data_IF_099912926485
#
_entry.id   IF_099912926485
#
_cell.length_a   1.000
_cell.length_b   1.000
_cell.length_c   1.000
_cell.angle_alpha   90.00
_cell.angle_beta   90.00
_cell.angle_gamma   90.00
#
_symmetry.space_group_name_H-M   'P 1'
#
loop_
_entity.id
_entity.type
_entity.pdbx_description
1 polymer ?
#
# COMPACT_ATOMS: atom_id res chain seq x y z
N UNK A 1 -2.94 -0.25 19.07
CA UNK A 1 -4.41 0.52 19.10
C UNK A 1 -4.61 1.39 17.54
N UNK A 2 -3.59 1.92 16.90
CA UNK A 2 -3.36 2.22 15.71
C UNK A 2 -3.69 1.70 14.56
N UNK A 3 -2.99 0.67 14.84
CA UNK A 3 -3.90 -0.49 13.58
C UNK A 3 -4.91 -0.59 13.44
N UNK A 4 -5.75 -0.75 14.63
CA UNK A 4 -7.18 -1.37 14.73
C UNK A 4 -7.90 0.16 13.63
N UNK A 5 -7.62 1.26 14.51
CA UNK A 5 -8.10 2.11 13.25
C UNK A 5 -8.07 2.13 12.16
N UNK A 6 -6.55 1.78 11.62
CA UNK A 6 -6.00 2.47 10.04
C UNK A 6 -7.59 0.75 9.59
N UNK A 7 -7.52 -0.48 9.77
CA UNK A 7 -8.09 -1.51 9.79
C UNK A 7 -9.63 -1.54 10.12
N UNK A 8 -10.10 -0.75 11.19
CA UNK A 8 -11.79 -0.43 10.64
C UNK A 8 -11.86 1.07 10.06
N UNK A 9 -11.31 1.94 9.93
CA UNK A 9 -11.02 2.81 8.41
C UNK A 9 -11.22 2.19 7.17
N UNK A 10 -10.61 1.16 7.16
CA UNK A 10 -10.32 0.91 5.73
C UNK A 10 -11.73 -0.22 5.49
N UNK A 11 -12.25 -1.14 6.80
CA UNK A 11 -13.54 -1.73 6.70
C UNK A 11 -14.84 -1.14 6.74
N UNK A 12 -14.52 0.23 7.05
CA UNK A 12 -15.85 1.45 6.87
C UNK A 12 -15.73 1.90 5.80
N UNK A 13 -14.73 2.27 4.84
CA UNK A 13 -14.77 2.85 3.60
C UNK A 13 -15.42 1.22 2.84
N UNK A 14 -14.88 0.31 3.12
CA UNK A 14 -15.24 -0.81 2.29
C UNK A 14 -16.93 -1.33 2.22
N UNK A 15 -17.56 -1.02 3.58
CA UNK A 15 -19.14 -1.18 3.59
C UNK A 15 -19.53 0.00 2.68
N UNK A 16 -18.93 1.14 2.69
CA UNK A 16 -19.81 2.65 2.36
C UNK A 16 -20.00 2.23 0.93
N UNK A 17 -18.80 1.73 0.42
CA UNK A 17 -18.75 1.68 -0.74
C UNK A 17 -19.49 0.54 -1.92
N UNK A 18 -19.59 -0.81 -0.82
CA UNK A 18 -20.41 -1.82 -1.34
C UNK A 18 -22.12 -1.11 -0.66
N UNK A 19 -22.25 -0.70 0.17
CA UNK A 19 -23.64 0.22 0.39
C UNK A 19 -24.09 0.93 -0.57
N UNK A 20 -23.44 2.03 -1.28
CA UNK A 20 -24.09 2.81 -2.01
C UNK A 20 -24.45 1.95 -3.37
N UNK A 21 -23.45 1.00 -3.75
CA UNK A 21 -23.67 0.43 -5.25
C UNK A 21 -24.57 -0.53 -4.79
N UNK A 22 -25.24 -0.79 -3.64
CA UNK A 22 -26.34 -1.86 -3.30
C UNK A 22 -27.51 -0.95 -3.68
N UNK A 23 -27.96 0.14 -3.09
CA UNK A 23 -28.74 1.21 -2.82
C UNK A 23 -29.20 1.74 -4.70
N UNK A 24 -28.10 1.40 -5.56
CA UNK A 24 -28.18 2.04 -6.97
C UNK A 24 -28.52 0.98 -7.51
N UNK A 25 -28.39 -0.50 -7.67
CA UNK A 25 -28.53 -1.74 -8.27
C UNK A 25 -30.43 -2.29 -8.34
N UNK A 26 -31.15 -1.23 -7.01
CA UNK A 26 -32.39 -1.94 -7.08
C UNK A 26 -33.83 -2.00 -7.85
N UNK A 27 -32.96 -0.56 -8.62
CA UNK A 27 -34.00 0.08 -9.69
C UNK A 27 -33.74 -0.10 -11.37
N UNK A 28 -32.54 -0.86 -11.48
CA UNK A 28 -32.01 -0.77 -12.98
C UNK A 28 -32.23 -2.63 -13.65
N UNK A 29 -33.07 -3.24 -12.69
CA UNK A 29 -33.37 -4.56 -13.73
C UNK A 29 -33.89 -4.46 -14.87
N UNK A 30 -34.46 -3.95 -15.46
CA UNK A 30 -35.47 -3.77 -16.87
C UNK A 30 -34.98 -2.74 -18.22
N UNK A 31 -33.69 -2.63 -18.34
CA UNK A 31 -33.03 -2.12 -19.73
C UNK A 31 -31.92 -2.69 -19.72
N UNK A 32 -32.20 -2.79 -21.53
CA UNK A 32 -31.26 -3.15 -22.43
C UNK A 32 -30.05 -3.88 -22.16
N UNK A 33 -29.25 -5.22 -22.36
CA UNK A 33 -28.39 -5.73 -22.41
C UNK A 33 -27.01 -4.65 -22.52
N UNK A 34 -27.35 -3.66 -23.88
CA UNK A 34 -26.33 -2.96 -24.49
C UNK A 34 -26.00 -1.75 -24.05
N UNK A 35 -27.07 -1.15 -23.55
CA UNK A 35 -26.95 0.35 -22.41
C UNK A 35 -26.23 0.14 -21.38
N UNK A 36 -26.35 -1.07 -20.44
CA UNK A 36 -25.48 -1.54 -19.20
C UNK A 36 -23.17 -1.83 -19.71
N UNK A 37 -23.22 -2.20 -20.91
CA UNK A 37 -22.00 -2.22 -21.77
C UNK A 37 -21.59 -0.53 -21.55
N UNK A 38 -22.51 0.64 -22.31
CA UNK A 38 -21.80 1.43 -22.03
C UNK A 38 -21.75 2.43 -21.04
N UNK A 39 -22.37 2.15 -20.50
CA UNK A 39 -22.57 3.10 -18.88
C UNK A 39 -21.31 2.51 -18.02
N UNK A 40 -21.20 0.92 -17.65
CA UNK A 40 -19.98 0.49 -16.87
C UNK A 40 -18.65 1.01 -17.51
N UNK A 41 -18.69 1.68 -18.80
CA UNK A 41 -17.02 1.70 -19.51
C UNK A 41 -17.28 3.70 -19.48
N UNK A 42 -17.77 4.07 -19.17
CA UNK A 42 -17.71 5.17 -18.03
C UNK A 42 -16.70 5.84 -17.15
N UNK A 43 -15.45 6.06 -17.26
CA UNK A 43 -14.43 6.07 -16.29
C UNK A 43 -15.29 7.57 -15.22
N UNK A 44 -15.81 7.24 -14.46
CA UNK A 44 -16.63 7.99 -13.13
C UNK A 44 -15.38 8.29 -11.85
N UNK A 45 -16.31 9.34 -11.41
CA UNK A 45 -15.32 9.74 -10.38
C UNK A 45 -14.62 8.83 -9.55
N UNK A 46 -15.44 8.13 -9.02
CA UNK A 46 -15.17 7.14 -8.46
C UNK A 46 -13.73 6.26 -8.30
N UNK A 47 -14.01 5.88 -9.96
CA UNK A 47 -12.61 5.22 -10.49
C UNK A 47 -11.43 5.97 -10.39
N UNK A 48 -11.21 7.13 -10.87
CA UNK A 48 -10.13 8.05 -10.05
C UNK A 48 -9.65 8.23 -9.12
N UNK A 49 -10.63 8.15 -8.33
CA UNK A 49 -10.34 8.20 -6.55
C UNK A 49 -9.87 6.68 -6.45
N UNK A 50 -10.26 5.51 -7.29
CA UNK A 50 -9.82 4.11 -6.76
C UNK A 50 -8.42 4.51 -7.49
N UNK A 51 -8.10 4.69 -8.87
CA UNK A 51 -6.91 4.64 -9.18
C UNK A 51 -5.87 5.63 -8.25
N UNK A 52 -6.29 6.80 -7.94
CA UNK A 52 -5.40 7.50 -7.05
C UNK A 52 -5.10 6.79 -5.48
N UNK A 53 -6.25 5.84 -5.08
CA UNK A 53 -5.66 4.93 -3.79
C UNK A 53 -4.56 4.22 -4.42
N UNK A 54 -4.87 3.36 -5.52
CA UNK A 54 -4.12 2.61 -5.82
C UNK A 54 -2.77 2.89 -6.00
N UNK A 55 -2.47 3.94 -6.78
CA UNK A 55 -1.11 4.24 -6.11
C UNK A 55 -0.58 4.90 -5.41
N UNK A 56 -1.28 5.41 -4.26
CA UNK A 56 -0.70 6.02 -3.22
C UNK A 56 -0.25 4.48 -2.36
N UNK A 57 -1.19 3.37 -2.28
CA UNK A 57 -1.25 2.01 -1.84
C UNK A 57 0.25 1.87 -2.45
N UNK A 58 0.77 1.19 -3.47
CA UNK A 58 1.87 0.97 -4.23
C UNK A 58 2.82 1.73 -3.36
N UNK A 59 3.23 3.26 -3.40
CA UNK A 59 4.02 4.29 -2.79
C UNK A 59 4.41 3.80 -1.69
N UNK A 60 2.73 3.37 -0.68
CA UNK A 60 3.17 3.37 1.06
C UNK A 60 4.37 1.60 0.84
N UNK A 61 3.65 0.91 -0.04
CA UNK A 61 3.99 -0.81 -0.01
C UNK A 61 5.84 -0.50 -0.11
N UNK A 62 5.92 0.38 -0.96
CA UNK A 62 7.57 0.86 -1.66
C UNK A 62 8.44 1.58 0.07
N UNK A 63 7.61 2.05 0.18
CA UNK A 63 8.03 2.80 1.80
C UNK A 63 8.18 1.70 2.64
N UNK A 64 7.38 0.83 2.94
CA UNK A 64 7.42 0.01 3.84
C UNK A 64 8.51 -1.47 3.61
N UNK A 65 8.87 -1.62 2.30
CA UNK A 65 9.18 -2.72 1.70
C UNK A 65 10.95 -2.39 1.56
N UNK A 66 11.03 -0.47 1.29
CA UNK A 66 12.73 -0.34 1.34
C UNK A 66 12.88 0.19 2.89
N UNK A 67 11.91 0.79 3.61
CA UNK A 67 12.35 1.02 5.17
C UNK A 67 12.95 0.11 5.92
N UNK A 68 12.36 -1.55 5.59
CA UNK A 68 12.80 -2.87 6.24
C UNK A 68 13.96 -3.24 5.61
N UNK A 69 14.56 -3.04 4.39
CA UNK A 69 15.49 -3.05 4.04
C UNK A 69 16.50 -2.63 4.66
N UNK A 70 16.20 -0.97 4.17
CA UNK A 70 17.32 -0.01 4.71
C UNK A 70 18.01 -0.32 6.45
N UNK A 71 16.77 -0.45 7.16
CA UNK A 71 16.93 -0.89 8.39
C UNK A 71 17.90 -2.05 8.76
N UNK A 72 17.55 -3.17 8.25
CA UNK A 72 18.36 -4.74 8.02
C UNK A 72 19.43 -4.26 7.33
N UNK A 73 20.04 -3.64 6.15
CA UNK A 73 21.69 -3.42 5.64
C UNK A 73 21.95 -2.54 6.23
N UNK A 74 21.66 -1.40 7.04
CA UNK A 74 22.26 -0.41 8.18
C UNK A 74 23.62 -1.01 9.02
N UNK A 75 24.75 -0.33 8.98
CA UNK A 75 25.25 -0.57 9.41
C UNK A 75 25.22 0.01 11.06
N UNK A 76 24.75 -0.52 12.50
CA UNK A 76 24.62 0.07 13.25
C UNK A 76 25.60 0.98 14.32
N UNK A 77 26.84 0.18 13.84
CA UNK A 77 27.83 1.11 15.16
C UNK A 77 28.34 2.61 13.92
N UNK A 78 27.91 2.81 12.64
CA UNK A 78 27.80 3.90 12.49
C UNK A 78 26.62 5.00 12.67
N UNK A 79 25.54 4.49 12.64
CA UNK A 79 24.20 5.09 13.00
C UNK A 79 24.47 5.66 14.47
N UNK A 80 25.06 5.01 15.25
CA UNK A 80 25.40 5.15 16.50
C UNK A 80 26.23 6.56 16.49
N UNK A 81 27.58 5.95 15.84
CA UNK A 81 28.65 7.41 15.71
C UNK A 81 27.64 8.70 15.25
N UNK A 82 27.03 8.97 13.83
CA UNK A 82 26.16 9.79 13.46
C UNK A 82 25.26 10.49 14.38
N UNK A 83 24.44 9.51 15.75
CA UNK A 83 23.88 10.29 16.36
C UNK A 83 24.54 10.95 17.65
N UNK A 84 25.75 10.66 18.01
CA UNK A 84 27.05 11.40 18.78
C UNK A 84 27.25 12.55 17.84
N UNK A 85 27.14 12.64 16.49
CA UNK A 85 27.59 13.86 16.05
C UNK A 85 26.48 14.56 15.90
N UNK A 86 25.17 14.26 16.52
CA UNK A 86 23.88 14.89 16.16
C UNK A 86 23.37 15.22 14.56
N UNK A 87 23.73 14.43 13.90
CA UNK A 87 23.57 14.35 12.88
C UNK A 87 22.09 14.43 12.12
N UNK A 88 21.33 15.62 11.50
CA UNK A 88 19.57 14.97 11.53
C UNK A 88 18.96 13.66 11.70
N UNK A 89 18.22 13.30 11.80
CA UNK A 89 17.42 11.90 11.84
C UNK A 89 18.49 11.24 12.98
N UNK A 90 19.57 11.02 13.27
CA UNK A 90 20.26 10.25 13.64
C UNK A 90 19.93 9.47 15.25
N UNK A 91 19.62 9.89 15.66
CA UNK A 91 18.90 9.45 16.50
C UNK A 91 17.77 8.49 16.95
N UNK A 92 16.63 8.88 15.68
CA UNK A 92 15.71 8.20 15.62
C UNK A 92 15.98 7.05 15.04
N UNK A 93 17.07 7.31 13.82
CA UNK A 93 17.84 5.96 13.40
C UNK A 93 18.16 4.67 14.93
N UNK A 94 18.65 5.29 15.41
CA UNK A 94 19.23 4.94 16.80
C UNK A 94 18.13 4.00 17.12
N UNK A 95 17.30 4.80 17.63
CA UNK A 95 16.02 4.32 18.38
C UNK A 95 15.69 2.67 17.86
N UNK A 96 15.26 3.22 16.37
CA UNK A 96 14.43 2.17 15.50
C UNK A 96 15.54 0.66 15.70
N UNK A 97 16.92 1.14 15.03
CA UNK A 97 17.94 -0.11 15.45
C UNK A 97 17.71 -0.65 16.78
N UNK A 98 18.29 0.03 17.61
CA UNK A 98 17.93 -0.42 19.39
C UNK A 98 16.57 -1.35 19.04
N UNK A 99 15.61 -1.25 18.60
CA UNK A 99 14.22 -1.46 18.68
C UNK A 99 13.68 -2.34 17.52
N UNK A 100 14.77 -3.06 16.61
CA UNK A 100 14.72 -3.61 15.22
C UNK A 100 13.37 -4.69 14.85
N UNK A 101 13.47 -5.75 15.94
CA UNK A 101 12.35 -6.36 16.34
C UNK A 101 10.88 -6.16 16.05
N UNK A 102 10.56 -5.21 16.79
CA UNK A 102 9.41 -4.66 16.80
C UNK A 102 8.86 -3.63 15.57
N UNK A 103 10.08 -2.64 14.88
CA UNK A 103 9.87 -1.82 13.34
C UNK A 103 9.72 -3.36 12.11
N UNK A 104 10.58 -4.38 12.52
CA UNK A 104 9.96 -5.62 11.27
C UNK A 104 9.04 -5.95 11.33
N UNK A 105 8.72 -6.01 12.39
CA UNK A 105 7.32 -6.71 12.43
C UNK A 105 6.04 -5.27 12.41
N UNK A 106 6.05 -4.17 12.35
CA UNK A 106 5.65 -2.98 11.83
C UNK A 106 5.74 -3.05 10.51
N UNK A 107 7.01 -2.92 9.62
CA UNK A 107 7.16 -3.06 8.24
C UNK A 107 6.32 -4.50 7.55
N UNK A 108 6.66 -5.43 8.20
CA UNK A 108 5.98 -6.66 7.49
C UNK A 108 4.39 -5.96 7.37
N UNK A 109 3.72 -6.13 8.70
CA UNK A 109 2.22 -6.23 8.67
C UNK A 109 1.66 -4.91 7.72
N UNK A 110 2.32 -4.11 7.70
CA UNK A 110 2.33 -2.65 7.22
C UNK A 110 1.98 -2.78 5.91
N UNK A 111 3.40 -3.87 5.34
CA UNK A 111 3.52 -3.76 4.02
C UNK A 111 2.51 -4.73 3.40
N UNK A 112 2.05 -6.13 4.06
CA UNK A 112 1.03 -6.86 3.55
C UNK A 112 -0.58 -6.19 3.96
N UNK A 113 -0.54 -5.31 4.77
CA UNK A 113 -2.19 -4.57 4.81
C UNK A 113 -2.15 -3.79 3.87
N UNK A 114 -0.78 -3.12 3.36
CA UNK A 114 -1.20 -2.06 2.16
C UNK A 114 -1.37 -3.06 0.80
N UNK A 115 -0.21 -4.15 0.88
CA UNK A 115 -0.75 -5.09 -0.82
C UNK A 115 -2.31 -5.41 -0.73
N UNK A 116 -3.02 -6.21 0.34
CA UNK A 116 -4.16 -6.81 0.45
C UNK A 116 -5.22 -5.05 -0.20
N UNK A 117 -5.08 -4.57 0.56
CA UNK A 117 -5.81 -3.11 -0.17
C UNK A 117 -6.25 -2.69 -1.22
N UNK A 118 -5.01 -2.65 -1.40
CA UNK A 118 -4.63 -2.35 -3.20
C UNK A 118 -4.93 -3.69 -3.66
N UNK A 119 -4.74 -4.83 -4.24
CA UNK A 119 -5.77 -5.87 -4.77
C UNK A 119 -7.01 -5.84 -4.39
N UNK A 120 -7.57 -5.69 -3.35
CA UNK A 120 -8.84 -5.78 -3.34
C UNK A 120 -9.49 -4.00 -4.27
N UNK A 121 -9.09 -3.09 -4.22
CA UNK A 121 -9.88 -1.92 -5.14
C UNK A 121 -9.68 -2.46 -6.37
N UNK A 122 -8.25 -2.92 -6.78
CA UNK A 122 -7.85 -3.55 -7.88
C UNK A 122 -8.84 -4.44 -8.73
N UNK A 123 -9.74 -5.04 -7.52
CA UNK A 123 -10.26 -6.28 -7.85
C UNK A 123 -11.63 -5.84 -8.51
N UNK A 124 -12.17 -4.64 -7.63
CA UNK A 124 -13.04 -4.29 -7.90
C UNK A 124 -13.61 -3.34 -8.88
N UNK A 125 -12.13 -2.94 -9.34
CA UNK A 125 -11.93 -1.76 -10.75
C UNK A 125 -11.89 -2.98 -11.82
N UNK A 126 -11.43 -4.02 -11.63
CA UNK A 126 -11.50 -4.82 -13.04
C UNK A 126 -12.80 -5.82 -12.80
N UNK A 127 -13.59 -6.26 -11.89
CA UNK A 127 -14.72 -6.20 -12.51
C UNK A 127 -15.86 -5.58 -12.75
N UNK A 128 -15.81 -4.21 -12.74
CA UNK A 128 -16.16 -3.35 -13.64
C UNK A 128 -16.50 -3.38 -15.31
N UNK A 129 -14.85 -3.71 -15.50
CA UNK A 129 -14.86 -3.66 -17.27
C UNK A 129 -14.48 -5.38 -17.71
N UNK A 130 -14.46 -6.30 -16.99
CA UNK A 130 -14.72 -7.73 -17.32
C UNK A 130 -15.84 -8.22 -17.01
N UNK A 131 -16.61 -8.88 -17.96
CA UNK A 131 -18.05 -9.37 -17.92
C UNK A 131 -17.84 -10.80 -16.89
N UNK A 132 -16.78 -11.69 -17.04
CA UNK A 132 -16.78 -12.77 -16.71
C UNK A 132 -15.51 -12.40 -15.36
N UNK A 133 -16.22 -12.80 -14.53
CA UNK A 133 -16.05 -12.74 -12.45
C UNK A 133 -14.72 -13.48 -12.18
N UNK A 134 -14.71 -14.57 -13.32
CA UNK A 134 -13.50 -15.48 -13.13
C UNK A 134 -12.33 -14.86 -13.74
N UNK A 135 -12.33 -14.64 -14.92
CA UNK A 135 -11.50 -13.96 -15.59
C UNK A 135 -11.03 -12.58 -14.73
N UNK A 136 -11.57 -11.92 -14.48
CA UNK A 136 -11.64 -10.25 -13.99
C UNK A 136 -10.58 -10.83 -13.24
N UNK A 137 -11.10 -12.19 -11.56
CA UNK A 137 -10.42 -12.14 -10.60
C UNK A 137 -8.86 -12.87 -10.79
N UNK A 138 -8.56 -13.54 -12.24
CA UNK A 138 -7.48 -14.03 -12.80
C UNK A 138 -6.12 -13.15 -12.92
N UNK A 139 -7.11 -12.40 -13.97
CA UNK A 139 -6.25 -10.91 -14.27
C UNK A 139 -5.78 -10.42 -13.48
N UNK A 140 -6.70 -9.78 -12.41
CA UNK A 140 -6.37 -8.69 -11.50
C UNK A 140 -5.10 -9.20 -10.46
N UNK A 141 -5.32 -10.96 -10.01
CA UNK A 141 -4.14 -11.77 -9.49
C UNK A 141 -2.85 -11.30 -9.73
N UNK A 142 -2.64 -11.80 -11.45
CA UNK A 142 -1.45 -11.92 -11.93
C UNK A 142 -0.65 -10.46 -12.54
N UNK A 143 -1.65 -9.42 -12.73
CA UNK A 143 -1.29 -7.92 -13.41
C UNK A 143 -1.24 -7.69 -11.72
N UNK A 144 -1.50 -7.24 -10.61
CA UNK A 144 -1.37 -7.08 -9.47
C UNK A 144 -0.24 -7.75 -8.43
N UNK A 145 0.08 -8.61 -8.89
CA UNK A 145 1.04 -9.61 -8.16
C UNK A 145 2.25 -8.77 -9.33
N UNK A 146 2.54 -8.79 -10.15
CA UNK A 146 3.74 -8.50 -10.85
C UNK A 146 3.87 -6.97 -10.88
N UNK A 147 2.74 -5.87 -10.55
CA UNK A 147 3.06 -4.54 -10.02
C UNK A 147 3.49 -4.73 -8.89
N UNK A 148 2.90 -4.89 -7.77
CA UNK A 148 3.49 -4.44 -6.44
C UNK A 148 4.73 -5.51 -6.10
N UNK A 149 5.03 -6.69 -7.10
CA UNK A 149 6.53 -6.99 -6.58
C UNK A 149 7.84 -6.00 -7.55
N UNK A 150 7.12 -5.14 -8.88
CA UNK A 150 8.03 -4.86 -9.14
C UNK A 150 8.15 -3.39 -8.57
N UNK A 151 7.34 -2.64 -8.50
CA UNK A 151 6.89 -1.34 -7.92
C UNK A 151 7.11 -1.02 -6.59
N UNK A 152 6.39 -1.83 -5.42
CA UNK A 152 6.19 -2.23 -4.47
C UNK A 152 7.26 -2.52 -3.37
N UNK A 153 8.63 -3.76 -4.10
CA UNK A 153 9.17 -4.47 -3.65
C UNK A 153 10.72 -4.80 -4.41
N UNK A 154 11.07 -5.04 -5.54
CA UNK A 154 12.27 -5.19 -6.03
C UNK A 154 12.69 -3.55 -5.96
N UNK A 155 12.17 -2.98 -7.04
CA UNK A 155 12.96 -1.26 -7.12
C UNK A 155 12.98 -0.77 -5.82
N UNK A 156 12.00 -0.64 -4.74
CA UNK A 156 12.37 0.22 -3.80
C UNK A 156 13.38 -0.92 -2.60
N UNK A 157 13.10 -1.85 -2.60
CA UNK A 157 14.75 -2.83 -1.93
C UNK A 157 16.09 -2.70 -2.32
N UNK A 158 16.01 -2.45 -3.79
CA UNK A 158 17.08 -2.00 -4.65
C UNK A 158 18.18 -0.84 -4.33
N UNK A 159 16.99 -0.10 -4.40
CA UNK A 159 17.27 1.19 -4.20
C UNK A 159 17.68 1.85 -2.42
N UNK A 160 17.08 0.93 -1.50
CA UNK A 160 17.26 1.29 -0.30
C UNK A 160 18.80 0.60 0.18
N UNK A 161 19.23 -0.47 -0.60
CA UNK A 161 20.32 -0.98 -0.27
C UNK A 161 21.73 -0.33 -1.25
N UNK A 162 21.68 0.48 -1.57
CA UNK A 162 22.50 1.43 -2.61
C UNK A 162 23.27 2.70 -1.70
N UNK A 163 22.40 2.72 -0.55
CA UNK A 163 23.14 3.73 0.36
C UNK A 163 22.05 3.49 1.48
N UNK A 164 22.15 2.97 2.54
CA UNK A 164 21.24 2.59 3.77
C UNK A 164 21.48 3.48 4.52
N UNK A 165 22.35 3.93 5.19
CA UNK A 165 22.70 4.85 5.86
C UNK A 165 22.01 6.50 5.51
N UNK A 166 22.22 6.79 4.51
CA UNK A 166 21.70 7.86 4.36
C UNK A 166 20.21 7.94 3.94
N UNK A 167 19.96 6.67 3.49
CA UNK A 167 18.63 6.40 3.48
C UNK A 167 17.86 6.68 4.69
N UNK A 168 18.31 5.75 5.67
CA UNK A 168 17.96 5.54 7.13
C UNK A 168 17.85 7.01 7.63
N UNK A 169 18.24 7.28 7.93
CA UNK A 169 18.36 8.84 8.12
C UNK A 169 17.07 9.67 7.57
N UNK A 170 17.41 9.59 6.52
CA UNK A 170 15.94 10.16 6.25
C UNK A 170 14.34 10.02 6.25
N UNK A 171 14.86 8.43 6.49
CA UNK A 171 13.41 8.17 6.92
C UNK A 171 12.96 7.44 7.91
N UNK A 172 13.88 7.96 8.84
CA UNK A 172 13.52 7.54 10.46
C UNK A 172 12.74 8.27 11.07
N UNK A 173 12.38 9.79 10.74
CA UNK A 173 10.99 10.86 11.33
C UNK A 173 10.22 9.93 10.50
N UNK A 174 10.02 9.43 9.44
CA UNK A 174 8.29 8.81 9.33
C UNK A 174 8.05 7.12 9.53
N UNK A 175 9.33 6.57 9.91
CA UNK A 175 9.28 5.48 10.39
C UNK A 175 8.93 5.63 12.02
N UNK A 176 9.31 6.34 12.84
CA UNK A 176 9.31 6.70 14.31
C UNK A 176 7.47 6.72 14.70
N UNK A 177 6.80 7.21 13.64
CA UNK A 177 5.36 7.66 13.65
C UNK A 177 4.71 6.67 13.62
N UNK A 178 4.83 5.24 12.89
CA UNK A 178 4.47 4.13 12.64
C UNK A 178 4.93 3.01 13.94
N UNK A 179 6.16 3.41 14.53
CA UNK A 179 6.47 2.51 15.87
C UNK A 179 5.29 2.89 16.96
#
# INVERSE_FOLDING_TARGET
LKILIVIKTIYKCHILVYNENRFLLGDYYFMDPYSNLLSKAVFGTTDIFSLVAVVLLIALSAFFSSAETAFSSVNVMHIKTYAEEKKKGARRAQYICDNFDRALVGFLVGNNLVNIANTTICAYMFSKFIVNPTLANVLNTVIMTIVILIFGEILPKSYAKHNPEKFVLKISGAVYVFL
#
